data_IF_085485077280
#
_entry.id   IF_085485077280
#
_cell.length_a   1.000
_cell.length_b   1.000
_cell.length_c   1.000
_cell.angle_alpha   90.00
_cell.angle_beta   90.00
_cell.angle_gamma   90.00
#
_symmetry.space_group_name_H-M   'P 1'
#
loop_
_entity.id
_entity.type
_entity.pdbx_description
1 polymer ?
#
# COMPACT_ATOMS: atom_id res chain seq x y z
N UNK A 1 -20.58 7.33 -5.66
CA UNK A 1 -19.45 7.19 -4.81
C UNK A 1 -19.21 5.21 -5.51
N UNK A 2 -17.53 5.17 -6.15
CA UNK A 2 -17.69 4.14 -7.13
C UNK A 2 -16.33 3.96 -5.57
N UNK A 3 -16.30 2.63 -4.92
CA UNK A 3 -15.21 2.28 -3.43
C UNK A 3 -13.80 2.36 -4.16
N UNK A 4 -13.21 2.49 -5.40
CA UNK A 4 -12.37 2.46 -6.05
C UNK A 4 -11.51 1.10 -5.31
N UNK A 5 -12.00 0.15 -6.51
CA UNK A 5 -11.30 -1.34 -5.98
C UNK A 5 -10.62 -1.62 -7.31
N UNK A 6 -10.99 -0.79 -8.20
CA UNK A 6 -10.18 -1.08 -9.53
C UNK A 6 -9.05 -1.02 -9.56
N UNK A 7 -7.94 -0.61 -8.39
CA UNK A 7 -7.45 -0.66 -8.68
C UNK A 7 -6.65 -1.15 -7.40
N UNK A 8 -7.22 -2.02 -6.62
CA UNK A 8 -6.74 -2.76 -5.48
C UNK A 8 -5.87 -4.21 -5.95
N UNK A 9 -4.70 -4.50 -5.46
CA UNK A 9 -3.79 -5.23 -5.91
C UNK A 9 -3.38 -6.43 -4.60
N UNK A 10 -3.82 -7.89 -4.67
CA UNK A 10 -3.35 -8.58 -4.08
C UNK A 10 -1.47 -8.91 -3.84
N UNK A 11 -0.99 -8.84 -3.15
CA UNK A 11 0.51 -9.36 -3.13
C UNK A 11 0.67 -10.68 -2.12
N UNK A 12 1.19 -11.53 -2.86
CA UNK A 12 1.67 -12.97 -1.87
C UNK A 12 2.79 -13.24 -1.89
N UNK A 13 3.75 -13.91 -0.87
CA UNK A 13 4.71 -14.04 -1.00
C UNK A 13 6.02 -13.19 -1.25
N UNK A 14 5.76 -11.63 -0.76
CA UNK A 14 6.66 -10.53 -0.68
C UNK A 14 7.59 -11.01 0.03
N UNK A 15 8.56 -10.68 -0.30
CA UNK A 15 10.16 -10.82 -0.09
C UNK A 15 11.06 -9.55 0.27
N UNK A 16 10.60 -8.64 1.26
CA UNK A 16 11.51 -7.62 1.19
C UNK A 16 12.99 -7.20 0.92
N UNK A 17 13.71 -8.54 0.80
CA UNK A 17 15.18 -8.81 0.41
C UNK A 17 15.27 -8.77 -0.84
N UNK A 18 14.32 -8.97 -1.88
CA UNK A 18 14.42 -8.96 -3.70
C UNK A 18 13.34 -8.18 -3.90
N UNK A 19 11.76 -8.20 -3.65
CA UNK A 19 10.97 -7.13 -3.70
C UNK A 19 10.82 -6.20 -3.90
N UNK A 20 10.37 -5.35 -4.85
CA UNK A 20 9.88 -3.59 -4.38
C UNK A 20 8.20 -3.37 -4.62
N UNK A 21 7.85 -3.05 -3.89
CA UNK A 21 6.51 -2.05 -4.10
C UNK A 21 6.49 -0.98 -5.10
N UNK A 22 6.54 -0.81 -6.13
CA UNK A 22 6.57 0.55 -7.22
C UNK A 22 5.11 0.96 -7.01
N UNK A 23 4.91 2.81 -6.35
CA UNK A 23 3.49 3.24 -6.43
C UNK A 23 3.79 4.63 -7.07
N UNK A 24 3.01 4.95 -7.75
CA UNK A 24 2.48 6.77 -8.25
C UNK A 24 2.63 7.95 -7.93
N UNK A 25 3.57 9.01 -7.88
CA UNK A 25 3.00 9.69 -6.90
C UNK A 25 4.01 10.17 -6.06
N UNK A 26 3.79 10.25 -4.51
CA UNK A 26 4.54 10.69 -3.32
C UNK A 26 4.75 9.56 -2.44
N UNK A 27 5.06 9.55 -1.59
CA UNK A 27 5.76 8.81 -0.45
C UNK A 27 4.09 9.29 0.63
N UNK A 28 4.16 10.30 0.60
CA UNK A 28 3.00 11.09 1.43
C UNK A 28 1.45 11.54 1.26
N UNK A 29 1.60 10.49 -0.19
CA UNK A 29 0.16 10.52 -0.52
C UNK A 29 -0.28 9.12 -0.55
N UNK A 30 0.19 8.09 0.46
CA UNK A 30 0.07 7.23 0.92
C UNK A 30 0.14 6.38 2.39
N UNK A 31 -0.63 5.70 3.13
CA UNK A 31 -0.45 4.96 4.29
C UNK A 31 -0.35 3.56 4.40
N UNK A 32 0.14 3.17 5.45
CA UNK A 32 0.33 1.75 5.75
C UNK A 32 -0.77 1.76 6.95
N UNK A 33 -1.85 0.15 6.64
CA UNK A 33 -2.23 -0.57 8.12
C UNK A 33 -1.71 -1.91 8.17
N UNK A 34 -1.75 -2.36 9.39
CA UNK A 34 -1.44 -3.22 9.91
C UNK A 34 -3.21 -4.43 10.04
N UNK A 35 -3.38 -5.25 9.44
CA UNK A 35 -4.61 -5.69 9.76
C UNK A 35 -4.35 -7.52 10.08
N UNK A 36 -4.38 -7.88 10.96
CA UNK A 36 -4.18 -9.30 11.41
C UNK A 36 -2.40 -9.49 11.37
N UNK A 37 -2.19 -10.32 10.03
CA UNK A 37 -0.60 -10.61 9.39
C UNK A 37 -0.75 -9.61 7.79
N UNK A 38 -1.58 -8.73 7.83
CA UNK A 38 -1.28 -8.29 6.59
C UNK A 38 -1.14 -6.87 6.51
N UNK A 39 -0.25 -5.84 5.71
CA UNK A 39 -0.13 -5.15 5.49
C UNK A 39 -0.98 -4.69 4.52
N UNK A 40 -1.77 -3.30 4.75
CA UNK A 40 -3.04 -2.79 3.53
C UNK A 40 -2.02 -1.34 3.39
N UNK A 41 -2.44 -1.34 1.84
CA UNK A 41 -1.53 -0.09 1.31
C UNK A 41 -2.99 0.64 1.08
N UNK A 42 -3.14 1.86 1.29
CA UNK A 42 -3.65 3.12 1.40
C UNK A 42 -3.33 4.31 0.46
N UNK A 43 -3.97 4.53 -0.32
CA UNK A 43 -3.59 6.05 -1.32
C UNK A 43 -4.85 7.02 -0.56
N UNK A 44 -4.26 7.61 0.65
CA UNK A 44 -4.77 9.33 0.84
C UNK A 44 -5.32 9.74 -0.16
N UNK A 45 -6.72 10.41 0.43
CA UNK A 45 -7.70 11.18 -0.44
C UNK A 45 -7.56 12.54 -0.02
N UNK A 46 -7.28 13.60 -0.80
CA UNK A 46 -7.26 15.06 -0.56
C UNK A 46 -8.95 15.43 -0.09
N UNK A 47 -9.47 15.86 1.09
CA UNK A 47 -10.69 16.64 1.77
C UNK A 47 -11.03 15.41 2.61
N UNK A 48 -12.49 15.17 1.79
CA UNK A 48 -13.13 14.78 2.94
C UNK A 48 -13.30 12.90 2.31
N UNK A 49 -12.82 12.73 1.14
CA UNK A 49 -13.42 11.87 0.68
C UNK A 49 -12.43 10.52 1.63
N UNK A 50 -12.96 9.04 1.08
CA UNK A 50 -12.39 8.04 2.09
C UNK A 50 -11.17 7.52 1.23
N UNK A 51 -10.44 7.08 2.14
CA UNK A 51 -8.93 6.52 1.82
C UNK A 51 -9.30 5.48 0.65
N UNK A 52 -8.61 4.96 -0.34
CA UNK A 52 -8.59 3.60 -1.27
C UNK A 52 -7.86 2.85 -0.99
N UNK A 53 -8.33 1.66 -0.74
CA UNK A 53 -7.31 0.76 -0.55
C UNK A 53 -6.82 0.10 -1.93
N UNK A 54 -5.69 0.13 -2.28
CA UNK A 54 -4.90 -0.46 -3.26
C UNK A 54 -3.88 -1.60 -3.35
N UNK A 55 -3.40 -2.02 -2.01
CA UNK A 55 -2.52 -3.01 -1.58
C UNK A 55 -3.60 -3.56 -0.71
N UNK A 56 -2.91 -5.06 -0.55
CA UNK A 56 -3.04 -5.93 0.53
C UNK A 56 -1.54 -6.97 0.45
N UNK A 57 -0.81 -6.69 0.99
CA UNK A 57 0.59 -7.70 1.28
C UNK A 57 0.04 -8.64 2.18
N UNK A 58 0.05 -9.89 1.79
CA UNK A 58 -0.04 -10.82 2.78
C UNK A 58 0.78 -11.62 3.66
N UNK A 59 0.65 -12.01 5.01
CA UNK A 59 1.47 -12.12 5.92
C UNK A 59 2.84 -11.31 6.03
N UNK A 60 2.70 -10.26 5.70
CA UNK A 60 4.45 -9.09 5.89
C UNK A 60 3.39 -7.94 6.59
N UNK A 61 4.17 -7.75 7.78
CA UNK A 61 4.18 -6.72 8.98
C UNK A 61 5.26 -5.83 8.29
N UNK A 62 5.01 -4.54 9.43
CA UNK A 62 6.51 -4.03 9.75
C UNK A 62 7.15 -3.46 8.46
N UNK A 63 6.27 -3.85 7.05
CA UNK A 63 6.74 -2.47 6.31
C UNK A 63 6.54 -0.52 6.53
N UNK A 64 7.41 0.22 6.14
CA UNK A 64 7.35 1.47 6.67
C UNK A 64 7.92 2.35 5.03
N UNK A 65 7.01 3.79 4.53
CA UNK A 65 7.42 3.59 3.09
C UNK A 65 8.47 4.32 2.84
N UNK A 66 8.97 4.51 4.18
CA UNK A 66 10.44 5.38 3.68
C UNK A 66 11.40 3.90 3.94
N UNK A 67 11.43 3.01 3.37
CA UNK A 67 12.13 1.83 3.56
C UNK A 67 12.69 1.40 2.00
N UNK A 68 13.44 0.60 1.61
CA UNK A 68 13.79 0.08 0.48
C UNK A 68 12.71 -0.80 -0.54
N UNK A 69 11.67 -0.87 0.67
CA UNK A 69 10.46 -2.48 -0.24
C UNK A 69 9.74 -1.10 -0.87
N UNK A 70 9.71 0.24 -0.52
CA UNK A 70 8.96 1.02 -2.31
C UNK A 70 9.82 1.79 -2.82
N UNK A 71 9.14 2.17 -3.93
CA UNK A 71 9.29 3.09 -4.90
C UNK A 71 8.63 3.89 -5.82
N UNK A 72 8.78 4.98 -6.05
CA UNK A 72 7.55 6.26 -6.43
C UNK A 72 8.05 6.57 -7.12
N UNK A 73 7.77 7.08 -8.03
CA UNK A 73 7.64 7.47 -9.45
C UNK A 73 6.94 8.98 -9.94
#
# INVERSE_FOLDING_TARGET
MNPGFGDLATITDFDSSQDRIELNGFSQDYRLQVVGSNTRIFLDKVGAEQDEIIGIVQGVVGLTLDSDNFTFL
#
